data_IF_570360545115
#
_entry.id   IF_570360545115
#
_cell.length_a   1.000
_cell.length_b   1.000
_cell.length_c   1.000
_cell.angle_alpha   90.00
_cell.angle_beta   90.00
_cell.angle_gamma   90.00
#
_symmetry.space_group_name_H-M   'P 1'
#
loop_
_entity.id
_entity.type
_entity.pdbx_description
1 polymer ?
#
# COMPACT_ATOMS: atom_id res chain seq x y z
N UNK A 1 -4.41 23.11 41.35
CA UNK A 1 -3.28 22.83 40.23
C UNK A 1 -4.03 21.89 38.65
N UNK A 2 -3.71 23.30 37.88
CA UNK A 2 -3.96 23.63 36.43
C UNK A 2 -2.85 22.16 35.97
N UNK A 3 -3.22 20.94 35.61
CA UNK A 3 -2.39 20.14 34.66
C UNK A 3 -1.58 20.99 33.28
N UNK A 4 -1.11 21.16 33.39
CA UNK A 4 -0.57 22.11 32.32
C UNK A 4 -0.68 20.52 31.23
N UNK A 5 -1.40 20.86 30.21
CA UNK A 5 -1.94 19.90 28.96
C UNK A 5 -0.14 19.87 28.11
N UNK A 6 1.05 18.96 27.74
CA UNK A 6 1.76 18.16 27.66
C UNK A 6 1.17 18.41 26.13
N UNK A 7 1.64 19.22 25.11
CA UNK A 7 1.00 19.35 23.60
C UNK A 7 2.24 18.40 23.39
N UNK A 8 1.64 17.14 22.86
CA UNK A 8 2.51 16.11 22.42
C UNK A 8 2.49 16.47 20.78
N UNK A 9 3.98 16.27 20.79
CA UNK A 9 4.59 16.43 19.43
C UNK A 9 4.62 15.29 18.78
N UNK A 10 4.24 15.43 17.26
CA UNK A 10 3.79 14.70 16.51
C UNK A 10 5.27 13.42 16.29
N UNK A 11 5.36 12.70 16.15
CA UNK A 11 6.73 11.82 15.99
C UNK A 11 7.39 12.08 14.77
N UNK A 12 8.46 12.85 14.32
CA UNK A 12 9.22 12.74 13.04
C UNK A 12 9.63 11.72 12.22
N UNK A 13 9.05 11.15 10.76
CA UNK A 13 8.84 10.23 10.74
C UNK A 13 9.84 11.02 9.73
N UNK A 14 10.92 10.29 9.47
CA UNK A 14 12.46 10.28 8.13
C UNK A 14 11.95 8.99 7.65
N UNK A 15 12.77 9.23 6.29
CA UNK A 15 12.85 8.22 5.03
C UNK A 15 14.39 7.40 5.10
N UNK A 16 14.08 5.95 5.38
CA UNK A 16 15.05 5.05 5.48
C UNK A 16 14.91 5.06 3.85
N UNK A 17 15.83 4.39 2.91
CA UNK A 17 16.08 4.49 1.31
C UNK A 17 17.23 3.08 1.51
N UNK A 18 17.27 2.33 0.59
CA UNK A 18 18.36 1.78 -0.36
C UNK A 18 18.10 1.66 -1.71
N UNK A 19 19.05 1.61 -2.72
CA UNK A 19 19.10 1.46 -4.23
C UNK A 19 20.46 0.75 -4.72
N UNK A 20 20.14 0.20 -5.45
CA UNK A 20 20.64 -0.68 -6.24
C UNK A 20 20.42 -1.33 -7.56
N UNK A 21 21.63 -1.59 -8.20
CA UNK A 21 21.33 -2.21 -9.56
C UNK A 21 22.12 -3.55 -10.13
N UNK A 22 21.11 -4.50 -9.72
CA UNK A 22 21.38 -5.58 -10.24
C UNK A 22 22.13 -6.24 -11.48
N UNK A 23 23.33 -6.54 -12.03
CA UNK A 23 23.90 -6.75 -13.48
C UNK A 23 24.02 -8.16 -13.63
N UNK A 24 23.89 -8.60 -15.43
CA UNK A 24 24.55 -10.00 -15.17
C UNK A 24 25.33 -9.80 -16.53
N UNK A 25 26.22 -10.53 -16.67
CA UNK A 25 27.52 -10.07 -17.57
C UNK A 25 27.86 -8.80 -17.94
N UNK A 26 27.78 -7.87 -16.69
CA UNK A 26 28.62 -6.30 -17.39
C UNK A 26 26.87 -5.24 -17.86
N UNK A 27 26.04 -5.75 -17.79
CA UNK A 27 24.85 -5.16 -18.18
C UNK A 27 23.32 -5.16 -17.21
N UNK A 28 22.97 -3.98 -16.82
CA UNK A 28 21.50 -3.95 -15.89
C UNK A 28 20.90 -4.93 -16.78
N UNK A 29 20.22 -5.60 -14.87
CA UNK A 29 19.66 -6.11 -15.79
C UNK A 29 17.83 -6.11 -14.46
N UNK A 30 18.19 -5.40 -13.47
CA UNK A 30 17.10 -5.13 -12.65
C UNK A 30 17.55 -3.67 -11.84
N UNK A 31 16.60 -3.08 -11.69
CA UNK A 31 17.32 -1.50 -10.96
C UNK A 31 16.15 -1.82 -9.69
N UNK A 32 16.79 -1.98 -8.63
CA UNK A 32 15.90 -1.58 -7.25
C UNK A 32 15.88 -0.01 -6.61
N UNK A 33 14.53 0.23 -6.04
CA UNK A 33 14.60 1.34 -5.03
C UNK A 33 13.56 1.00 -4.01
N UNK A 34 13.85 1.22 -2.95
CA UNK A 34 13.33 0.96 -1.55
C UNK A 34 13.08 2.05 -0.67
N UNK A 35 12.12 2.76 -0.55
CA UNK A 35 11.87 3.86 0.77
C UNK A 35 10.41 3.11 1.64
N UNK A 36 10.99 3.33 2.87
CA UNK A 36 9.65 2.86 3.83
C UNK A 36 10.55 4.16 5.44
N UNK A 37 9.26 3.99 6.12
CA UNK A 37 8.93 5.26 7.22
C UNK A 37 10.01 4.68 8.17
N UNK A 38 11.42 5.48 9.16
CA UNK A 38 11.12 5.72 9.77
C UNK A 38 11.19 6.36 11.11
N UNK A 39 10.85 6.16 12.00
CA UNK A 39 10.10 6.60 13.09
C UNK A 39 11.36 6.35 14.63
N UNK A 40 11.38 8.14 15.35
CA UNK A 40 12.31 7.84 16.49
C UNK A 40 11.81 6.81 17.37
N UNK A 41 13.01 6.31 17.91
CA UNK A 41 12.93 4.98 18.92
C UNK A 41 12.85 5.09 20.27
N UNK A 42 12.09 6.09 20.57
CA UNK A 42 11.94 6.79 22.17
C UNK A 42 10.88 5.95 22.78
N UNK A 43 9.74 5.03 22.26
CA UNK A 43 9.21 4.63 22.80
C UNK A 43 9.35 3.34 22.40
N UNK A 44 8.49 1.97 23.19
CA UNK A 44 8.31 0.50 23.25
C UNK A 44 7.45 0.86 21.34
N UNK A 45 6.38 1.31 21.79
CA UNK A 45 5.46 1.21 20.16
C UNK A 45 6.14 1.99 18.85
N UNK A 46 6.81 3.14 19.34
CA UNK A 46 7.52 3.48 18.19
C UNK A 46 8.42 2.42 17.41
N UNK A 47 9.72 1.73 18.95
CA UNK A 47 10.48 0.42 17.99
C UNK A 47 10.06 -0.36 17.22
N UNK A 48 8.75 -1.00 17.64
CA UNK A 48 8.02 -1.93 17.28
C UNK A 48 7.47 -1.90 15.99
N UNK A 49 6.81 -0.28 15.30
CA UNK A 49 6.44 0.11 13.76
C UNK A 49 8.15 -0.18 13.08
N UNK A 50 8.71 0.52 13.83
CA UNK A 50 10.12 0.48 12.77
C UNK A 50 10.65 -1.03 12.49
N UNK A 51 10.75 -1.80 13.30
CA UNK A 51 11.17 -3.26 13.15
C UNK A 51 10.14 -4.19 12.25
N UNK A 52 8.62 -3.74 11.96
CA UNK A 52 8.04 -4.15 10.90
C UNK A 52 8.53 -3.37 10.05
N UNK A 53 8.27 -2.53 9.49
CA UNK A 53 8.71 -1.64 8.24
C UNK A 53 10.26 -1.95 7.86
N UNK A 54 11.12 -2.36 8.59
CA UNK A 54 12.70 -2.80 8.34
C UNK A 54 12.73 -4.33 7.75
N UNK A 55 11.64 -4.98 8.78
CA UNK A 55 10.95 -6.36 7.85
C UNK A 55 10.33 -6.41 6.49
N UNK A 56 9.47 -5.71 6.47
CA UNK A 56 8.98 -5.23 5.05
C UNK A 56 9.86 -5.07 4.30
N UNK A 57 9.98 -4.25 4.45
CA UNK A 57 11.88 -3.93 3.34
C UNK A 57 12.41 -4.61 3.07
N UNK A 58 12.94 -5.52 4.26
CA UNK A 58 13.90 -6.54 3.74
C UNK A 58 13.08 -7.66 3.04
N UNK A 59 11.91 -8.15 3.14
CA UNK A 59 11.17 -9.58 2.36
C UNK A 59 10.88 -9.38 1.45
N UNK A 60 10.72 -7.80 0.49
CA UNK A 60 10.51 -6.99 -0.84
C UNK A 60 12.18 -7.46 -1.43
N UNK A 61 13.04 -6.39 -0.63
CA UNK A 61 14.67 -6.50 -1.08
C UNK A 61 14.45 -8.12 -1.51
N UNK A 62 14.57 -8.91 -0.70
CA UNK A 62 15.18 -10.64 -0.87
C UNK A 62 14.18 -11.28 -1.98
N UNK A 63 13.34 -10.83 -1.92
CA UNK A 63 12.32 -10.96 -3.38
C UNK A 63 12.84 -10.55 -4.55
N UNK A 64 13.46 -9.45 -4.62
CA UNK A 64 13.90 -8.70 -5.90
C UNK A 64 15.02 -8.81 -6.09
N UNK A 65 16.17 -9.31 -5.04
CA UNK A 65 17.57 -9.27 -5.21
C UNK A 65 17.56 -11.23 -5.73
N UNK A 66 16.11 -11.60 -5.23
CA UNK A 66 16.73 -13.29 -5.06
C UNK A 66 15.73 -13.69 -6.73
N UNK A 67 14.41 -13.94 -6.60
CA UNK A 67 12.88 -14.54 -6.96
C UNK A 67 13.30 -13.66 -8.74
N UNK A 68 13.03 -12.51 -8.44
CA UNK A 68 12.53 -11.38 -9.97
C UNK A 68 14.19 -11.07 -10.38
N UNK A 69 15.11 -10.78 -9.79
CA UNK A 69 16.30 -10.94 -10.40
C UNK A 69 16.74 -12.36 -11.57
N UNK A 70 16.64 -13.26 -10.95
CA UNK A 70 16.58 -14.83 -11.39
C UNK A 70 15.68 -14.88 -12.74
N UNK A 71 14.52 -13.92 -12.52
CA UNK A 71 14.04 -14.03 -13.95
C UNK A 71 14.42 -13.00 -14.88
N UNK A 72 14.83 -12.11 -14.45
CA UNK A 72 15.57 -10.92 -15.29
C UNK A 72 16.60 -11.12 -16.18
N UNK A 73 17.42 -12.21 -15.27
CA UNK A 73 18.54 -12.76 -15.96
C UNK A 73 17.83 -13.54 -16.97
N UNK A 74 17.20 -14.62 -16.83
CA UNK A 74 16.40 -15.55 -17.89
C UNK A 74 15.98 -14.34 -19.51
N UNK A 75 15.60 -13.55 -18.66
CA UNK A 75 14.55 -13.35 -19.75
C UNK A 75 15.82 -11.87 -20.61
N UNK A 76 16.76 -11.66 -20.24
CA UNK A 76 17.93 -11.04 -20.72
C UNK A 76 18.89 -12.31 -22.08
N UNK A 77 18.88 -12.81 -21.14
CA UNK A 77 19.86 -14.58 -21.99
C UNK A 77 18.76 -14.92 -23.43
N UNK A 78 17.71 -14.96 -23.02
CA UNK A 78 16.33 -14.94 -24.10
C UNK A 78 16.52 -14.11 -24.89
N UNK A 79 16.60 -13.14 -25.00
CA UNK A 79 16.04 -11.87 -25.60
C UNK A 79 17.33 -11.64 -26.27
N UNK A 80 18.71 -11.92 -25.69
CA UNK A 80 19.93 -11.58 -26.10
C UNK A 80 20.41 -13.16 -27.44
N UNK A 81 19.63 -14.37 -26.95
CA UNK A 81 19.62 -15.35 -28.17
C UNK A 81 18.93 -15.06 -29.39
N UNK A 82 18.16 -13.94 -28.83
CA UNK A 82 17.11 -13.88 -29.99
C UNK A 82 17.58 -12.80 -30.99
N UNK A 83 18.90 -12.28 -30.76
CA UNK A 83 19.67 -10.75 -30.77
C UNK A 83 18.08 -10.06 -31.01
N UNK A 84 17.61 -9.64 -29.72
CA UNK A 84 16.57 -8.71 -29.43
C UNK A 84 17.30 -8.07 -28.07
N UNK A 85 16.59 -6.52 -28.34
CA UNK A 85 17.07 -5.11 -26.93
C UNK A 85 16.26 -6.12 -25.96
N UNK A 86 17.35 -6.50 -24.47
CA UNK A 86 16.39 -6.55 -23.18
C UNK A 86 16.20 -4.73 -22.56
N UNK A 87 15.19 -4.57 -21.82
CA UNK A 87 14.77 -3.13 -21.38
C UNK A 87 14.88 -3.87 -19.89
N UNK A 88 16.16 -3.16 -19.18
CA UNK A 88 16.15 -3.66 -18.04
C UNK A 88 15.11 -3.99 -16.89
N UNK A 89 14.76 -4.59 -15.92
CA UNK A 89 13.44 -4.35 -15.38
C UNK A 89 13.49 -3.33 -13.95
N UNK A 90 12.36 -3.06 -13.63
CA UNK A 90 12.11 -2.15 -12.36
C UNK A 90 11.56 -2.75 -11.32
N UNK A 91 11.94 -2.36 -9.84
CA UNK A 91 11.00 -2.65 -8.83
C UNK A 91 11.60 -1.74 -7.77
N UNK A 92 10.28 -1.11 -7.15
CA UNK A 92 10.23 -0.24 -6.11
C UNK A 92 9.25 -0.45 -5.28
N UNK A 93 9.65 0.15 -3.70
CA UNK A 93 8.81 0.14 -2.88
C UNK A 93 8.90 1.52 -2.31
N UNK A 94 7.38 2.17 -2.12
CA UNK A 94 6.96 3.64 -1.63
C UNK A 94 6.42 3.62 -0.82
N UNK A 95 6.20 4.48 0.15
CA UNK A 95 4.92 4.59 1.27
C UNK A 95 4.54 6.33 0.96
N UNK A 96 3.50 6.32 1.17
CA UNK A 96 3.37 7.59 1.35
C UNK A 96 2.43 8.31 2.92
N UNK A 97 2.64 8.52 3.75
CA UNK A 97 1.53 8.91 5.03
C UNK A 97 0.28 9.34 4.58
N UNK A 98 -0.49 8.68 4.73
CA UNK A 98 -1.68 9.16 4.64
C UNK A 98 -2.85 10.46 5.62
N UNK A 99 -2.53 9.72 6.99
CA UNK A 99 -2.45 10.13 8.12
C UNK A 99 -1.73 10.99 9.36
N UNK A 100 -1.25 11.47 10.36
CA UNK A 100 -0.79 11.51 11.11
C UNK A 100 -0.99 12.33 12.07
N UNK A 101 -1.62 12.11 13.41
CA UNK A 101 -1.29 12.49 14.61
C UNK A 101 -0.71 12.27 15.94
N UNK A 102 -0.61 12.40 17.15
CA UNK A 102 0.21 11.88 18.17
C UNK A 102 0.45 10.58 18.71
N UNK A 103 -1.29 9.97 18.54
CA UNK A 103 -1.44 8.95 18.90
C UNK A 103 -1.62 7.50 17.34
N UNK A 104 -1.62 8.57 16.43
CA UNK A 104 -2.02 7.46 14.72
C UNK A 104 -1.00 7.89 14.11
N UNK A 105 -0.91 6.71 13.34
CA UNK A 105 0.21 6.90 11.85
C UNK A 105 -0.50 6.02 10.88
N UNK A 106 -1.12 6.46 10.14
CA UNK A 106 -1.53 5.65 8.38
C UNK A 106 -0.82 6.18 7.50
N UNK A 107 -0.36 5.31 6.77
CA UNK A 107 -0.13 5.21 5.54
C UNK A 107 -0.76 3.75 4.40
N UNK A 108 -0.20 4.46 3.15
CA UNK A 108 -0.46 3.09 2.03
C UNK A 108 1.57 3.52 1.49
N UNK A 109 2.00 2.09 1.22
CA UNK A 109 2.70 0.92 0.81
C UNK A 109 2.69 0.57 -0.62
N UNK A 110 3.18 0.93 -1.61
CA UNK A 110 3.13 0.56 -2.80
C UNK A 110 4.77 -0.35 -3.13
N UNK A 111 4.17 -1.45 -3.52
CA UNK A 111 5.42 -2.52 -4.20
C UNK A 111 4.65 -2.37 -5.79
N UNK A 112 6.31 -1.86 -6.36
CA UNK A 112 5.76 -1.90 -7.91
C UNK A 112 6.83 -2.74 -8.71
N UNK A 113 6.64 -3.27 -9.60
CA UNK A 113 7.31 -4.67 -10.07
C UNK A 113 7.09 -4.17 -11.79
N UNK A 114 8.13 -3.92 -12.86
CA UNK A 114 7.86 -3.71 -13.87
C UNK A 114 8.98 -4.91 -14.65
N UNK A 115 8.38 -6.40 -14.97
CA UNK A 115 9.10 -7.20 -15.43
C UNK A 115 8.48 -7.14 -17.10
N UNK A 116 9.15 -6.23 -17.84
CA UNK A 116 8.47 -5.88 -19.24
C UNK A 116 7.64 -5.99 -19.53
N UNK A 117 6.96 -5.87 -20.77
CA UNK A 117 5.93 -5.63 -21.08
C UNK A 117 5.15 -4.13 -21.49
N UNK A 118 4.00 -4.10 -21.46
CA UNK A 118 3.35 -2.69 -21.58
C UNK A 118 3.15 -1.84 -20.70
N UNK A 119 3.21 -2.87 -19.23
CA UNK A 119 3.37 -2.19 -18.21
C UNK A 119 3.44 -2.47 -16.87
N UNK A 120 4.08 -2.14 -15.75
CA UNK A 120 4.32 -3.14 -14.64
C UNK A 120 3.17 -2.95 -13.74
N UNK A 121 3.01 -3.92 -12.46
CA UNK A 121 1.75 -3.79 -11.56
C UNK A 121 2.29 -3.80 -10.05
N UNK A 122 1.27 -3.19 -9.58
CA UNK A 122 1.45 -1.85 -8.25
C UNK A 122 0.78 -3.13 -7.18
N UNK A 123 1.31 -3.75 -5.57
CA UNK A 123 0.48 -4.07 -5.25
C UNK A 123 0.53 -3.03 -3.92
N UNK A 124 -0.64 -2.85 -3.45
CA UNK A 124 -0.98 -1.79 -2.09
C UNK A 124 -0.80 -2.87 -0.97
N UNK A 125 -0.27 -2.04 -0.08
CA UNK A 125 -1.10 -2.21 1.35
C UNK A 125 -1.05 -1.01 1.60
N UNK A 126 -2.35 -1.35 2.88
CA UNK A 126 -2.67 -0.21 4.17
C UNK A 126 -2.38 -0.38 5.48
N UNK A 127 -1.75 0.25 5.77
CA UNK A 127 -1.40 0.48 7.93
C UNK A 127 -1.75 1.12 8.16
N UNK A 128 -2.48 1.12 9.25
CA UNK A 128 -2.54 2.22 10.46
C UNK A 128 -2.23 1.77 11.69
N UNK A 129 -1.38 2.51 12.40
CA UNK A 129 -1.21 2.44 13.94
C UNK A 129 -1.26 2.99 15.24
N UNK A 130 -1.70 2.16 16.22
CA UNK A 130 -1.55 2.70 17.18
C UNK A 130 -0.35 3.49 17.78
N UNK A 131 -0.27 4.34 17.67
CA UNK A 131 1.43 4.83 18.08
C UNK A 131 2.11 4.19 19.29
N UNK A 132 1.34 4.34 20.61
CA UNK A 132 1.80 4.42 21.68
C UNK A 132 1.74 2.88 22.25
N UNK A 133 0.56 2.09 21.37
CA UNK A 133 0.53 0.52 21.75
C UNK A 133 2.14 -0.08 20.95
N UNK A 134 1.74 0.87 19.67
CA UNK A 134 2.88 -0.04 18.15
C UNK A 134 2.01 -1.08 17.85
N UNK A 135 0.60 -0.80 17.69
CA UNK A 135 -0.01 -2.03 17.37
C UNK A 135 -1.04 -1.60 16.34
N UNK A 136 -0.93 -2.70 15.13
CA UNK A 136 -1.94 -2.04 14.07
C UNK A 136 -3.48 -1.56 14.52
N UNK A 137 -4.28 -1.22 14.00
CA UNK A 137 -5.21 -0.76 14.46
C UNK A 137 -6.45 -1.44 13.05
N UNK A 138 -7.56 -2.08 13.79
CA UNK A 138 -8.35 -3.02 11.87
C UNK A 138 -9.41 -2.08 11.78
N UNK A 139 -9.71 -1.82 10.75
CA UNK A 139 -10.85 -1.05 10.02
C UNK A 139 -12.35 -1.19 10.55
N UNK A 140 -12.84 -2.13 11.67
CA UNK A 140 -13.59 -2.51 12.78
C UNK A 140 -13.64 -1.47 14.23
N UNK A 141 -12.13 -1.42 14.19
CA UNK A 141 -11.91 -0.28 15.28
C UNK A 141 -12.53 1.16 15.01
N UNK A 142 -13.13 1.18 13.83
CA UNK A 142 -13.37 3.22 13.32
C UNK A 142 -14.95 2.89 13.42
N UNK A 143 -15.35 2.23 13.53
CA UNK A 143 -17.33 1.77 13.63
C UNK A 143 -17.85 1.77 15.15
N UNK A 144 -18.84 1.97 15.75
CA UNK A 144 -19.41 1.60 17.21
C UNK A 144 -19.55 0.39 17.24
N UNK A 145 -19.84 -0.15 18.20
CA UNK A 145 -19.40 -2.01 19.17
C UNK A 145 -21.12 -1.59 18.52
N UNK A 146 -20.77 -3.34 17.86
CA UNK A 146 -22.03 -4.42 17.30
C UNK A 146 -22.94 -3.66 15.97
N UNK A 147 -22.27 -2.65 15.29
CA UNK A 147 -22.96 -2.51 14.43
C UNK A 147 -22.06 -3.20 12.97
N UNK A 148 -23.09 -3.69 12.24
CA UNK A 148 -22.63 -4.30 10.95
C UNK A 148 -21.80 -3.70 10.05
N UNK A 149 -20.43 -3.06 10.84
CA UNK A 149 -19.92 -2.29 9.83
C UNK A 149 -19.28 -3.05 8.46
N UNK A 150 -19.05 -3.97 7.94
CA UNK A 150 -18.92 -4.79 7.25
C UNK A 150 -20.11 -4.26 6.01
N UNK A 151 -20.66 -4.74 6.13
CA UNK A 151 -21.94 -4.49 5.14
C UNK A 151 -22.60 -2.87 4.72
N UNK A 152 -22.41 -1.86 5.89
CA UNK A 152 -21.86 0.16 5.92
C UNK A 152 -21.04 0.09 5.03
N UNK A 153 -19.94 -0.80 5.45
CA UNK A 153 -18.46 -0.44 4.20
C UNK A 153 -19.17 -0.19 2.92
N UNK A 154 -19.54 -1.85 2.75
CA UNK A 154 -19.91 -2.39 0.98
C UNK A 154 -21.14 -1.59 0.69
N UNK A 155 -21.85 -0.93 1.05
CA UNK A 155 -23.12 -0.09 0.78
C UNK A 155 -22.58 0.97 0.03
N UNK A 156 -21.36 1.82 1.35
CA UNK A 156 -20.66 3.12 0.47
C UNK A 156 -19.49 2.84 -0.58
N UNK A 157 -19.31 1.49 -0.59
CA UNK A 157 -18.61 1.09 -2.25
C UNK A 157 -19.11 1.05 -3.02
N UNK A 158 -20.35 0.29 -2.99
CA UNK A 158 -21.56 0.54 -4.10
C UNK A 158 -21.91 1.69 -4.33
N UNK A 159 -22.76 2.56 -3.48
CA UNK A 159 -22.60 3.91 -3.59
C UNK A 159 -21.72 4.44 -4.39
N UNK A 160 -20.66 4.38 -4.07
CA UNK A 160 -19.94 5.71 -5.06
C UNK A 160 -19.46 5.29 -5.99
N UNK A 161 -19.52 3.76 -6.22
CA UNK A 161 -19.27 3.30 -7.85
C UNK A 161 -20.38 3.45 -8.50
N UNK A 162 -21.25 3.34 -8.40
CA UNK A 162 -23.14 4.00 -9.02
C UNK A 162 -22.71 5.45 -9.21
N UNK A 163 -22.13 5.97 -8.52
CA UNK A 163 -22.45 7.61 -8.50
C UNK A 163 -20.71 7.71 -9.99
N UNK A 164 -20.16 6.94 -9.19
CA UNK A 164 -18.38 7.53 -10.51
C UNK A 164 -19.11 6.72 -11.95
N UNK A 165 -19.97 5.68 -12.09
CA UNK A 165 -20.52 5.02 -13.20
C UNK A 165 -21.27 6.16 -13.78
N UNK A 166 -22.29 6.77 -12.89
CA UNK A 166 -23.32 7.81 -13.70
C UNK A 166 -23.17 9.03 -14.34
N UNK A 167 -21.54 9.80 -13.59
CA UNK A 167 -21.29 10.34 -14.17
C UNK A 167 -19.65 10.53 -15.56
N UNK A 168 -19.77 8.94 -15.86
CA UNK A 168 -18.71 8.64 -16.60
C UNK A 168 -17.37 9.05 -16.36
N UNK A 169 -17.19 9.01 -14.96
CA UNK A 169 -16.35 9.43 -13.87
C UNK A 169 -14.90 8.34 -14.02
N UNK A 170 -15.74 6.58 -14.28
CA UNK A 170 -14.61 5.88 -13.53
C UNK A 170 -15.41 4.37 -13.85
N UNK A 171 -14.46 3.62 -14.70
CA UNK A 171 -14.59 1.85 -15.49
C UNK A 171 -14.89 0.95 -14.28
N UNK A 172 -15.91 0.34 -14.39
CA UNK A 172 -15.57 -1.23 -13.13
C UNK A 172 -16.20 -1.68 -14.07
N UNK A 173 -15.95 -3.35 -13.81
CA UNK A 173 -15.88 -4.70 -14.30
C UNK A 173 -17.81 -4.78 -14.54
N UNK A 174 -18.29 -5.45 -15.54
CA UNK A 174 -19.82 -5.56 -15.71
C UNK A 174 -19.69 -6.29 -14.59
N UNK A 175 -19.63 -6.98 -13.73
CA UNK A 175 -19.99 -7.91 -12.23
C UNK A 175 -19.72 -7.65 -11.09
N UNK A 176 -19.15 -6.13 -11.26
CA UNK A 176 -18.50 -5.07 -10.09
C UNK A 176 -19.36 -5.40 -8.38
N UNK A 177 -20.35 -5.58 -8.58
CA UNK A 177 -21.42 -5.89 -7.52
C UNK A 177 -21.05 -7.51 -7.06
N UNK A 178 -20.70 -8.23 -7.42
CA UNK A 178 -20.20 -9.72 -7.12
C UNK A 178 -18.90 -9.23 -6.76
N UNK A 179 -18.24 -9.02 -7.32
CA UNK A 179 -16.54 -8.10 -7.21
C UNK A 179 -16.09 -7.65 -5.87
N UNK A 180 -16.90 -6.39 -5.90
CA UNK A 180 -16.41 -5.93 -4.44
C UNK A 180 -16.99 -6.91 -3.48
N UNK A 181 -17.80 -7.61 -3.42
CA UNK A 181 -18.05 -8.51 -2.02
C UNK A 181 -17.16 -9.64 -2.10
N UNK A 182 -16.66 -10.20 -3.22
CA UNK A 182 -15.83 -11.52 -3.11
C UNK A 182 -14.16 -10.84 -2.60
N UNK A 183 -13.89 -9.81 -3.22
CA UNK A 183 -12.99 -9.09 -3.28
C UNK A 183 -12.26 -8.37 -1.79
N UNK A 184 -13.53 -8.03 -1.31
CA UNK A 184 -13.59 -7.15 -0.12
C UNK A 184 -12.32 -7.94 1.38
N UNK A 185 -11.58 -7.30 1.76
CA UNK A 185 -10.17 -7.96 2.61
C UNK A 185 -10.36 -6.39 3.70
N UNK A 186 -10.89 -6.76 4.69
CA UNK A 186 -10.36 -5.36 5.36
C UNK A 186 -9.01 -5.50 6.66
N UNK A 187 -8.41 -5.73 5.49
CA UNK A 187 -7.11 -5.45 6.05
C UNK A 187 -6.39 -3.98 4.86
N UNK A 188 -7.30 -3.97 3.69
CA UNK A 188 -6.83 -3.20 2.89
C UNK A 188 -7.48 -1.84 2.85
N UNK A 189 -6.94 -1.23 3.83
CA UNK A 189 -7.55 0.18 4.02
C UNK A 189 -6.69 0.69 4.34
N UNK A 190 -6.31 2.08 4.52
CA UNK A 190 -5.11 3.16 5.18
C UNK A 190 -6.47 4.55 5.78
N UNK A 191 -6.23 5.17 6.87
CA UNK A 191 -6.77 6.60 7.15
C UNK A 191 -6.71 7.55 6.56
N UNK A 192 -7.41 8.69 6.16
CA UNK A 192 -6.91 10.20 5.87
C UNK A 192 -7.78 10.59 6.96
N UNK A 193 -7.07 12.41 7.26
CA UNK A 193 -8.04 13.22 8.30
C UNK A 193 -9.40 13.00 8.42
N UNK A 194 -10.03 12.51 7.18
CA UNK A 194 -11.29 12.22 7.06
C UNK A 194 -12.54 11.26 7.29
N UNK A 195 -11.08 10.24 7.39
CA UNK A 195 -11.45 8.71 7.90
C UNK A 195 -11.10 7.37 7.27
N UNK A 196 -11.27 6.43 7.38
CA UNK A 196 -10.66 5.24 6.92
C UNK A 196 -11.10 5.11 4.93
N UNK A 197 -10.41 5.34 4.45
CA UNK A 197 -10.22 4.95 2.89
C UNK A 197 -9.84 3.07 2.40
N UNK A 198 -11.01 2.47 2.44
CA UNK A 198 -10.67 1.26 1.37
C UNK A 198 -10.47 1.05 0.21
N UNK A 199 -9.51 -0.04 -0.61
CA UNK A 199 -9.16 0.24 -1.77
C UNK A 199 -9.29 -1.17 -2.21
N UNK A 200 -9.15 -1.93 -3.24
CA UNK A 200 -9.25 -3.21 -4.32
C UNK A 200 -8.09 -3.21 -5.31
N UNK A 201 -7.49 -3.77 -4.81
CA UNK A 201 -6.08 -4.31 -5.81
C UNK A 201 -6.20 -3.92 -7.22
N UNK A 202 -5.63 -4.04 -7.86
CA UNK A 202 -5.59 -3.86 -9.59
C UNK A 202 -6.25 -5.31 -10.30
N UNK A 203 -7.14 -4.76 -11.15
CA UNK A 203 -7.70 -6.04 -12.05
C UNK A 203 -8.48 -6.62 -10.91
N UNK A 204 -8.76 -6.05 -9.88
CA UNK A 204 -9.80 -7.24 -8.80
C UNK A 204 -11.48 -6.62 -8.86
N UNK A 205 -11.58 -4.97 -9.71
CA UNK A 205 -12.93 -4.83 -9.40
C UNK A 205 -13.41 -3.51 -10.78
N UNK A 206 -12.03 -3.07 -11.37
CA UNK A 206 -11.57 -1.71 -12.58
C UNK A 206 -10.84 -2.58 -13.36
N UNK A 207 -10.88 -1.97 -14.45
CA UNK A 207 -9.64 -2.55 -15.93
C UNK A 207 -8.69 -1.72 -14.87
N UNK A 208 -7.26 -2.21 -15.46
CA UNK A 208 -5.93 -1.65 -14.98
C UNK A 208 -5.60 0.31 -15.30
N UNK A 209 -6.46 0.86 -16.25
CA UNK A 209 -6.72 2.20 -16.42
C UNK A 209 -7.27 3.05 -15.35
N UNK A 210 -7.71 2.55 -14.84
CA UNK A 210 -8.30 3.13 -13.60
C UNK A 210 -7.68 2.70 -12.44
N UNK A 211 -6.71 2.54 -11.95
CA UNK A 211 -5.41 2.06 -11.20
C UNK A 211 -6.03 1.22 -10.51
N UNK A 212 -5.78 1.39 -9.00
CA UNK A 212 -5.85 0.66 -7.17
C UNK A 212 -7.78 1.72 -7.14
N UNK A 213 -8.66 1.09 -7.39
CA UNK A 213 -9.31 2.06 -7.19
C UNK A 213 -9.88 1.86 -5.48
N UNK A 214 -10.10 3.03 -5.05
CA UNK A 214 -10.18 3.55 -3.39
C UNK A 214 -11.67 4.48 -3.18
N UNK A 215 -12.06 4.09 -1.72
CA UNK A 215 -13.38 4.55 -1.58
C UNK A 215 -13.54 4.91 -0.22
N UNK A 216 -13.42 6.28 0.07
CA UNK A 216 -12.94 6.75 1.30
C UNK A 216 -14.77 6.42 2.07
N UNK A 217 -14.80 5.86 3.38
CA UNK A 217 -15.78 5.55 4.00
C UNK A 217 -15.68 6.24 5.42
N UNK A 218 -17.27 7.13 5.39
CA UNK A 218 -17.71 7.68 6.78
C UNK A 218 -18.05 6.71 7.42
N UNK A 219 -17.72 6.31 8.74
CA UNK A 219 -18.40 5.71 9.97
C UNK A 219 -19.53 6.68 10.44
N UNK A 220 -20.72 6.14 11.19
CA UNK A 220 -21.52 6.50 11.16
C UNK A 220 -21.45 7.10 12.64
N UNK A 221 -21.71 8.28 13.06
CA UNK A 221 -21.46 8.99 14.84
C UNK A 221 -22.25 7.96 15.36
N UNK A 222 -21.54 7.41 16.50
CA UNK A 222 -21.99 6.72 17.74
C UNK A 222 -23.04 7.13 18.57
#
# INVERSE_FOLDING_TARGET
MVKTAVQGRMAAVETGEWRQVLEWEGEPVLSLWLQYPKLPEDTPGLRRVNRYYQRLARQWRTRWEGPLCLQARACAQAMRERSRPFQPWEARLTYQITCQTEDLLSLSVDAYEYAGGAHGLTTRRGDTWDLPAGLPRTLASFFPPRRPWRRLVLEQVERDIRRRLSSGESWFEPDWQRLIVREFDPERFYCTPEGPVVFYPLYSVAPYAEGIPVFPITPPEG
#
